data_IF_758335684913
#
_entry.id   IF_758335684913
#
_cell.length_a   1.000
_cell.length_b   1.000
_cell.length_c   1.000
_cell.angle_alpha   90.00
_cell.angle_beta   90.00
_cell.angle_gamma   90.00
#
_symmetry.space_group_name_H-M   'P 1'
#
loop_
_entity.id
_entity.type
_entity.pdbx_description
1 polymer ?
#
# COMPACT_ATOMS: atom_id res chain seq x y z
N UNK A 1 6.10 12.60 5.87
CA UNK A 1 5.37 11.92 4.33
C UNK A 1 6.16 12.47 3.22
N UNK A 2 6.00 14.16 3.18
CA UNK A 2 6.62 14.39 1.43
C UNK A 2 8.17 14.60 1.18
N UNK A 3 9.02 14.22 2.37
CA UNK A 3 10.16 14.39 2.38
C UNK A 3 10.33 12.86 2.05
N UNK A 4 9.63 11.97 2.61
CA UNK A 4 10.36 10.94 2.67
C UNK A 4 9.81 9.62 0.77
N UNK A 5 8.53 10.65 0.31
CA UNK A 5 8.32 10.47 -1.14
C UNK A 5 8.99 11.27 -2.23
N UNK A 6 9.79 12.24 -1.92
CA UNK A 6 10.61 13.00 -2.30
C UNK A 6 11.91 12.44 -2.47
N UNK A 7 12.46 11.31 -1.91
CA UNK A 7 13.43 10.60 -2.32
C UNK A 7 13.37 9.28 -2.36
N UNK A 8 12.19 8.92 -2.70
CA UNK A 8 11.81 7.57 -3.61
C UNK A 8 12.16 7.82 -5.24
N UNK A 9 12.75 6.44 -5.25
CA UNK A 9 13.15 6.76 -7.24
C UNK A 9 11.42 6.61 -7.47
N UNK A 10 11.84 6.46 -9.01
CA UNK A 10 10.24 6.44 -9.99
C UNK A 10 9.61 4.68 -9.73
N UNK A 11 10.23 4.20 -9.30
CA UNK A 11 9.94 2.89 -9.10
C UNK A 11 10.35 2.08 -7.78
N UNK A 12 10.11 2.50 -6.86
CA UNK A 12 10.40 2.49 -5.55
C UNK A 12 10.53 0.64 -5.25
N UNK A 13 11.30 0.42 -4.83
CA UNK A 13 11.12 -1.39 -4.42
C UNK A 13 9.91 -1.63 -3.07
N UNK A 14 9.45 -2.50 -3.04
CA UNK A 14 8.59 -2.98 -1.93
C UNK A 14 8.46 -2.50 -0.47
N UNK A 15 10.15 -2.36 0.39
CA UNK A 15 10.35 -2.53 1.62
C UNK A 15 9.97 -0.72 1.33
N UNK A 16 10.45 -0.21 0.75
CA UNK A 16 10.19 1.17 0.56
C UNK A 16 8.91 2.06 0.72
N UNK A 17 7.97 1.23 -0.32
CA UNK A 17 6.39 1.45 0.03
C UNK A 17 6.16 0.95 1.28
N UNK A 18 5.93 -0.42 1.57
CA UNK A 18 6.06 -0.45 2.70
C UNK A 18 6.38 0.82 4.10
N UNK A 19 7.54 1.49 4.51
CA UNK A 19 8.07 2.42 5.03
C UNK A 19 7.12 3.40 5.41
N UNK A 20 6.59 3.80 3.48
CA UNK A 20 5.59 5.07 3.34
C UNK A 20 4.25 4.81 3.47
N UNK A 21 3.57 2.99 3.78
CA UNK A 21 2.74 2.87 3.99
C UNK A 21 2.72 3.25 5.85
N UNK A 22 3.46 2.71 6.54
CA UNK A 22 3.69 3.47 7.67
C UNK A 22 3.21 4.68 8.16
N UNK A 23 4.22 5.65 7.46
CA UNK A 23 4.34 6.76 7.23
C UNK A 23 2.90 7.81 7.10
N UNK A 24 2.19 7.06 5.66
CA UNK A 24 0.76 7.61 5.72
C UNK A 24 -0.28 7.00 6.88
N UNK A 25 -0.14 5.74 7.18
CA UNK A 25 -1.02 5.32 8.43
C UNK A 25 -0.92 6.31 9.53
N UNK A 26 0.28 6.75 10.49
CA UNK A 26 0.76 8.11 10.74
C UNK A 26 -0.42 9.22 10.55
N UNK A 27 -0.10 9.77 9.12
CA UNK A 27 -0.88 10.94 8.63
C UNK A 27 -2.20 10.86 8.70
N UNK A 28 -2.87 9.78 8.55
CA UNK A 28 -4.21 9.50 8.52
C UNK A 28 -5.00 9.62 9.88
N UNK A 29 -3.77 8.76 10.98
CA UNK A 29 -4.34 8.87 12.44
C UNK A 29 -4.79 10.48 12.89
N UNK A 30 -3.65 11.32 12.61
CA UNK A 30 -3.08 12.35 12.79
C UNK A 30 -4.62 13.08 12.33
N UNK A 31 -4.75 13.07 11.38
CA UNK A 31 -6.06 13.79 10.67
C UNK A 31 -7.01 13.72 10.96
N UNK A 32 -7.71 12.40 11.66
CA UNK A 32 -8.89 11.44 11.88
C UNK A 32 -9.05 12.44 14.06
N UNK A 33 -7.68 12.98 14.01
CA UNK A 33 -7.42 13.22 15.49
C UNK A 33 -8.28 14.60 15.30
N UNK A 34 -8.28 15.31 14.15
CA UNK A 34 -8.92 16.48 14.70
C UNK A 34 -10.08 17.13 13.14
N UNK A 35 -11.11 15.54 13.10
CA UNK A 35 -11.52 16.15 11.95
C UNK A 35 -13.05 16.51 12.46
N UNK A 36 -13.12 15.99 13.78
CA UNK A 36 -14.48 16.73 14.57
C UNK A 36 -14.61 18.62 14.54
N UNK A 37 -13.47 18.99 14.64
CA UNK A 37 -13.42 20.39 14.53
C UNK A 37 -12.87 20.82 13.03
N UNK A 38 -12.88 20.51 12.17
CA UNK A 38 -12.39 20.21 10.60
C UNK A 38 -13.24 20.74 9.67
N UNK A 39 -12.90 21.99 8.97
CA UNK A 39 -13.23 22.36 7.39
C UNK A 39 -13.39 21.25 6.80
N UNK A 40 -13.85 21.43 5.42
CA UNK A 40 -14.04 20.81 4.05
C UNK A 40 -12.32 20.47 3.73
N UNK A 41 -12.02 21.03 3.87
CA UNK A 41 -10.45 20.93 3.25
C UNK A 41 -9.44 19.78 3.93
N UNK A 42 -9.99 19.75 5.02
CA UNK A 42 -9.19 18.71 6.27
C UNK A 42 -10.23 17.53 6.24
N UNK A 43 -11.67 17.42 5.90
CA UNK A 43 -12.06 16.54 5.62
C UNK A 43 -11.72 16.00 4.08
N UNK A 44 -11.00 16.64 3.13
CA UNK A 44 -10.58 16.02 1.80
C UNK A 44 -9.57 15.66 2.33
N UNK A 45 -8.21 16.16 2.87
CA UNK A 45 -7.33 15.43 2.73
C UNK A 45 -7.35 14.41 4.05
N UNK A 46 -8.25 14.12 4.91
CA UNK A 46 -8.46 12.37 5.91
C UNK A 46 -8.86 11.58 4.31
N UNK A 47 -9.60 11.59 3.46
CA UNK A 47 -10.35 11.04 2.59
C UNK A 47 -8.76 10.48 1.65
N UNK A 48 -8.33 11.31 1.10
CA UNK A 48 -7.12 11.48 0.35
C UNK A 48 -6.40 10.58 1.30
N UNK A 49 -5.88 10.59 2.19
CA UNK A 49 -4.72 10.28 3.45
C UNK A 49 -5.41 8.43 3.27
N UNK A 50 -6.54 8.21 3.54
CA UNK A 50 -7.59 6.73 3.89
C UNK A 50 -7.12 6.00 2.04
N UNK A 51 -7.48 6.97 1.24
CA UNK A 51 -6.97 6.31 -0.05
C UNK A 51 -5.80 6.05 -0.86
N UNK A 52 -4.54 6.67 -0.02
CA UNK A 52 -2.99 6.45 0.16
C UNK A 52 -3.17 5.31 0.88
N UNK A 53 -3.77 5.27 2.33
CA UNK A 53 -2.97 4.10 2.51
C UNK A 53 -4.21 2.48 2.36
N UNK A 54 -5.23 2.73 1.92
CA UNK A 54 -5.24 1.38 1.06
C UNK A 54 -4.71 0.75 -0.04
N UNK A 55 -4.49 1.76 -0.85
CA UNK A 55 -3.57 1.12 -1.95
C UNK A 55 -2.30 0.64 -1.23
N UNK A 56 -1.70 1.22 -0.29
CA UNK A 56 -0.36 0.67 0.34
C UNK A 56 -0.79 -0.50 0.98
N UNK A 57 -1.62 -0.20 1.83
CA UNK A 57 -1.68 -1.39 2.44
C UNK A 57 -1.85 -3.17 1.59
N UNK A 58 -3.31 -2.66 0.35
CA UNK A 58 -3.15 -3.80 -0.55
C UNK A 58 -2.07 -4.14 -1.10
N UNK A 59 -1.02 -3.42 -1.48
CA UNK A 59 0.15 -3.81 -1.99
C UNK A 59 0.75 -4.64 -1.25
N UNK A 60 1.11 -4.01 0.28
CA UNK A 60 1.82 -4.95 1.35
C UNK A 60 1.00 -6.49 1.63
N UNK A 61 -0.38 -6.19 1.38
CA UNK A 61 -1.00 -7.02 1.32
C UNK A 61 -0.62 -8.68 0.83
N UNK A 62 -0.60 -8.11 -0.77
CA UNK A 62 0.10 -8.79 -2.16
C UNK A 62 0.95 -9.27 -1.91
N UNK A 63 2.00 -8.44 -1.17
CA UNK A 63 3.42 -9.06 -0.71
C UNK A 63 3.33 -9.71 0.04
N UNK A 64 2.59 -9.65 1.14
CA UNK A 64 2.50 -11.20 1.91
C UNK A 64 1.92 -12.35 1.89
N UNK A 65 1.00 -12.29 0.83
CA UNK A 65 0.30 -12.84 0.24
C UNK A 65 1.12 -14.20 -0.28
N UNK A 66 1.67 -13.38 -1.13
CA UNK A 66 2.71 -14.17 -2.21
C UNK A 66 4.07 -14.70 -1.58
N UNK A 67 4.64 -14.29 -0.77
CA UNK A 67 5.56 -14.67 0.17
C UNK A 67 5.52 -15.91 0.97
N UNK A 68 3.27 -15.80 1.58
CA UNK A 68 3.52 -16.79 2.47
C UNK A 68 2.98 -18.23 1.25
N UNK A 69 2.42 -17.86 0.03
CA UNK A 69 2.43 -19.26 -0.49
C UNK A 69 3.54 -19.27 -1.21
N UNK A 70 4.12 -18.97 -1.24
CA UNK A 70 5.81 -19.31 -1.62
C UNK A 70 6.30 -20.31 -0.62
N UNK A 71 6.03 -19.97 0.19
CA UNK A 71 6.67 -20.72 2.08
C UNK A 71 6.42 -22.00 2.16
N UNK A 72 4.70 -21.95 1.92
CA UNK A 72 4.15 -23.21 2.19
C UNK A 72 4.29 -24.36 0.74
N UNK A 73 4.42 -23.67 -0.22
CA UNK A 73 5.18 -24.88 -1.52
C UNK A 73 6.35 -25.08 -0.85
N UNK A 74 7.01 -24.38 -0.59
CA UNK A 74 9.07 -24.57 -0.50
C UNK A 74 9.07 -25.86 1.15
N UNK A 75 7.78 -25.48 1.75
CA UNK A 75 8.37 -26.60 3.35
C UNK A 75 7.46 -27.80 2.73
N UNK A 76 6.57 -28.42 1.86
CA UNK A 76 6.20 -29.43 1.34
C UNK A 76 7.68 -30.78 1.84
N UNK A 77 8.72 -30.46 1.39
CA UNK A 77 9.66 -31.47 1.64
C UNK A 77 10.19 -32.16 0.45
N UNK A 78 10.17 -33.58 0.33
CA UNK A 78 10.61 -34.89 -0.51
C UNK A 78 9.28 -34.93 -1.18
N UNK A 79 8.00 -35.11 -0.71
CA UNK A 79 7.02 -35.77 -1.33
C UNK A 79 5.93 -34.14 -1.94
N UNK A 80 6.29 -34.39 -3.07
CA UNK A 80 5.44 -32.43 -3.43
C UNK A 80 3.87 -32.77 -3.92
N UNK A 81 3.09 -32.39 -3.38
CA UNK A 81 1.19 -32.28 -3.87
C UNK A 81 1.25 -31.52 -5.00
N UNK A 82 1.23 -31.42 -6.25
CA UNK A 82 1.58 -31.05 -7.69
C UNK A 82 0.21 -30.10 -7.67
N UNK A 83 -1.08 -30.64 -7.25
CA UNK A 83 -2.55 -30.02 -7.22
C UNK A 83 -2.30 -28.86 -6.43
N UNK A 84 -1.42 -28.96 -4.95
CA UNK A 84 -1.35 -27.66 -4.35
C UNK A 84 0.08 -26.79 -5.13
N UNK A 85 0.78 -27.11 -5.50
CA UNK A 85 1.53 -26.43 -6.65
C UNK A 85 1.13 -25.59 -7.48
N UNK A 86 -0.10 -26.20 -7.99
CA UNK A 86 -0.66 -25.56 -9.37
C UNK A 86 -1.70 -24.50 -8.65
N UNK A 87 -2.29 -24.93 -7.63
CA UNK A 87 -3.15 -23.77 -7.09
C UNK A 87 -3.00 -22.51 -6.68
N UNK A 88 -1.09 -23.10 -6.00
CA UNK A 88 -0.58 -22.20 -5.32
C UNK A 88 0.29 -20.81 -6.42
N UNK A 89 0.65 -21.83 -7.69
CA UNK A 89 1.01 -20.64 -8.84
C UNK A 89 -0.14 -20.18 -9.28
N UNK A 90 -1.61 -20.23 -9.20
CA UNK A 90 -2.29 -19.15 -9.30
C UNK A 90 -2.85 -17.93 -8.38
N UNK A 91 -2.69 -18.25 -7.01
CA UNK A 91 -2.70 -17.56 -6.27
C UNK A 91 -1.58 -16.71 -6.25
N UNK A 92 0.03 -16.89 -6.59
CA UNK A 92 1.06 -15.99 -7.00
C UNK A 92 0.81 -15.35 -7.93
N UNK A 93 0.25 -15.57 -9.09
CA UNK A 93 -0.36 -14.88 -10.24
C UNK A 93 -1.04 -13.82 -10.13
N UNK A 94 -2.09 -14.26 -9.43
CA UNK A 94 -3.08 -13.53 -8.70
C UNK A 94 -2.06 -12.12 -8.13
N UNK A 95 -2.17 -12.18 -6.94
CA UNK A 95 -1.52 -11.57 -5.88
C UNK A 95 -0.24 -10.45 -6.74
N UNK A 96 0.42 -10.71 -7.56
CA UNK A 96 1.60 -10.27 -8.65
C UNK A 96 0.26 -9.16 -9.29
N UNK A 97 -0.66 -9.66 -9.87
CA UNK A 97 -0.99 -8.69 -10.70
C UNK A 97 -1.39 -7.35 -9.55
N UNK A 98 -2.05 -8.03 -9.02
CA UNK A 98 -2.78 -6.80 -7.46
C UNK A 98 -1.61 -6.14 -6.96
N UNK A 99 -0.98 -6.60 -7.01
CA UNK A 99 0.81 -5.84 -6.08
C UNK A 99 0.92 -5.09 -7.41
N UNK A 100 1.44 -5.30 -8.88
CA UNK A 100 1.49 -4.29 -9.91
C UNK A 100 0.14 -3.08 -10.08
N UNK A 101 -0.93 -3.46 -10.20
CA UNK A 101 -1.80 -2.73 -10.25
C UNK A 101 -1.86 -1.61 -8.87
N UNK A 102 -1.61 -2.50 -7.62
CA UNK A 102 -1.44 -1.10 -6.39
C UNK A 102 -0.45 -0.21 -6.59
N UNK A 103 0.78 -0.89 -7.33
CA UNK A 103 1.97 0.09 -7.22
C UNK A 103 2.11 1.31 -8.01
N UNK A 104 0.93 0.82 -9.70
CA UNK A 104 0.84 1.84 -10.12
C UNK A 104 -0.49 3.00 -9.63
N UNK A 105 -1.24 2.58 -8.81
CA UNK A 105 -2.34 3.60 -7.96
C UNK A 105 -1.77 4.37 -7.47
N UNK A 106 -0.77 3.67 -6.49
CA UNK A 106 0.25 4.97 -5.33
C UNK A 106 0.53 6.60 -5.60
N UNK A 107 1.11 6.65 -6.94
CA UNK A 107 1.39 7.75 -7.29
C UNK A 107 -0.08 9.12 -7.49
N UNK A 108 -1.11 8.50 -7.92
CA UNK A 108 -2.06 9.15 -7.90
C UNK A 108 -2.63 9.42 -6.63
N UNK A 109 -2.46 8.58 -5.97
CA UNK A 109 -3.33 8.80 -4.47
C UNK A 109 -2.62 9.43 -3.84
N UNK A 110 -1.42 9.49 -3.69
CA UNK A 110 0.09 10.47 -3.19
C UNK A 110 -0.28 11.78 -3.70
N UNK A 111 -0.69 12.20 -5.04
CA UNK A 111 -0.94 13.38 -5.53
C UNK A 111 -2.05 14.15 -5.25
N UNK A 112 -3.17 13.51 -4.35
CA UNK A 112 -4.47 13.74 -3.79
C UNK A 112 -4.01 14.28 -2.58
N UNK A 113 -3.20 13.33 -1.78
CA UNK A 113 -2.71 13.63 -0.87
C UNK A 113 -2.18 15.15 -0.49
N UNK A 114 -1.05 15.42 -1.46
CA UNK A 114 -0.44 16.42 -1.52
C UNK A 114 -1.19 17.79 -1.78
N UNK A 115 -2.34 17.19 -2.80
CA UNK A 115 -2.81 18.69 -3.45
C UNK A 115 -3.68 19.11 -2.01
N UNK A 116 -4.46 18.22 -1.19
CA UNK A 116 -5.59 18.53 -0.44
C UNK A 116 -4.57 19.07 1.01
N UNK A 117 -3.68 18.85 1.18
CA UNK A 117 -3.02 18.82 2.28
C UNK A 117 -2.24 20.76 2.10
N UNK A 118 -2.19 21.05 0.80
CA UNK A 118 -1.45 22.28 0.39
C UNK A 118 -2.97 23.41 0.74
N UNK A 119 -3.93 22.84 0.33
CA UNK A 119 -5.41 23.51 0.77
C UNK A 119 -5.68 23.64 2.18
N UNK A 120 -5.07 22.70 2.59
CA UNK A 120 -5.90 22.79 3.97
C UNK A 120 -4.85 23.31 5.11
N UNK A 121 -3.99 23.90 4.65
CA UNK A 121 -2.95 24.92 5.04
C UNK A 121 -2.98 26.11 4.73
N UNK A 122 -3.88 26.37 3.68
CA UNK A 122 -4.11 27.67 3.13
C UNK A 122 -5.15 28.85 4.29
#
# INVERSE_FOLDING_TARGET
LRRAVAALPADPPDEQLHRLRILGKRLRYAAELVRPIAGKQLKDLVRASKELQEVLGAHQDACVAEQEVRRLVAAQGDVVDWDLVFVAGRLVEREHVRRVTTRDQWHDAWRAVKRHGREALR
#
